data_IF_523064478696
#
_entry.id   IF_523064478696
#
_cell.length_a   1.000
_cell.length_b   1.000
_cell.length_c   1.000
_cell.angle_alpha   90.00
_cell.angle_beta   90.00
_cell.angle_gamma   90.00
#
_symmetry.space_group_name_H-M   'P 1'
#
loop_
_entity.id
_entity.type
_entity.pdbx_description
1 polymer ?
#
# COMPACT_ATOMS: atom_id res chain seq x y z
N UNK A 1 26.50 1.99 2.88
CA UNK A 1 25.91 3.13 2.50
C UNK A 1 26.03 3.76 1.23
N UNK A 2 25.37 3.74 -0.21
CA UNK A 2 25.72 3.71 -0.94
C UNK A 2 26.50 4.76 -1.48
N UNK A 3 27.39 5.47 -2.12
CA UNK A 3 28.03 6.57 -2.46
C UNK A 3 26.90 8.17 -3.36
N UNK A 4 26.36 7.04 -3.83
CA UNK A 4 25.30 8.39 -4.74
C UNK A 4 25.05 8.93 -3.68
N UNK A 5 24.35 8.06 -2.77
CA UNK A 5 22.92 9.17 -1.47
C UNK A 5 23.31 10.07 -0.69
N UNK A 6 24.73 10.20 -0.46
CA UNK A 6 25.73 10.88 -0.07
C UNK A 6 25.98 12.69 -0.88
N UNK A 7 26.21 12.41 -2.34
CA UNK A 7 25.98 13.49 -3.10
C UNK A 7 25.09 14.34 -3.04
N UNK A 8 23.92 13.55 -3.14
CA UNK A 8 22.41 13.94 -3.49
C UNK A 8 21.92 14.85 -2.56
N UNK A 9 22.10 14.49 -1.43
CA UNK A 9 22.17 15.11 0.11
C UNK A 9 23.09 16.30 0.06
N UNK A 10 24.70 16.11 0.22
CA UNK A 10 25.17 17.71 0.08
C UNK A 10 24.71 18.65 -1.20
N UNK A 11 24.28 18.39 -2.08
CA UNK A 11 23.69 19.34 -3.49
C UNK A 11 22.33 20.23 -2.46
N UNK A 12 21.88 19.05 -1.66
CA UNK A 12 20.50 19.97 -1.90
C UNK A 12 21.29 20.95 0.14
N UNK A 13 22.29 20.34 0.33
CA UNK A 13 22.79 21.41 1.40
C UNK A 13 23.50 22.41 1.22
N UNK A 14 24.09 22.41 -0.38
CA UNK A 14 24.43 23.19 -1.20
C UNK A 14 23.61 24.11 -2.18
N UNK A 15 22.65 24.10 -1.90
CA UNK A 15 21.75 24.85 -2.70
C UNK A 15 21.02 25.73 -2.77
N UNK A 16 21.17 26.89 -2.98
CA UNK A 16 20.73 28.66 -2.58
C UNK A 16 18.98 28.58 -2.33
N UNK A 17 18.36 27.53 -2.34
CA UNK A 17 17.06 27.77 -2.01
C UNK A 17 17.29 26.90 -0.49
N UNK A 18 16.13 27.82 0.38
CA UNK A 18 15.91 27.95 1.58
C UNK A 18 14.69 26.41 2.14
N UNK A 19 13.95 25.87 0.97
CA UNK A 19 13.23 24.85 1.13
C UNK A 19 14.30 23.82 1.26
N UNK A 20 15.14 23.33 0.28
CA UNK A 20 16.09 22.14 -0.03
C UNK A 20 16.93 22.06 1.24
N UNK A 21 17.79 23.85 1.92
CA UNK A 21 18.06 23.48 3.11
C UNK A 21 17.11 23.16 3.90
N UNK A 22 16.03 23.58 4.01
CA UNK A 22 14.98 22.89 5.56
C UNK A 22 14.82 21.85 5.33
N UNK A 23 14.84 21.45 3.84
CA UNK A 23 14.85 19.83 3.83
C UNK A 23 15.70 18.76 4.22
N UNK A 24 16.58 19.30 3.89
CA UNK A 24 17.97 18.71 4.24
C UNK A 24 18.64 18.74 5.55
N UNK A 25 18.24 19.36 6.54
CA UNK A 25 18.07 19.58 8.10
C UNK A 25 17.24 18.53 8.46
N UNK A 26 16.46 18.08 7.81
CA UNK A 26 14.93 17.08 8.76
C UNK A 26 15.21 15.78 8.32
N UNK A 27 16.03 15.71 7.04
CA UNK A 27 15.85 14.01 6.63
C UNK A 27 16.98 13.57 7.55
N UNK A 28 16.28 12.04 7.39
CA UNK A 28 16.89 10.99 8.37
C UNK A 28 17.58 9.52 7.60
N UNK A 29 18.75 9.31 7.39
CA UNK A 29 18.65 7.90 6.65
C UNK A 29 18.54 7.08 7.42
N UNK A 30 17.84 5.74 6.52
CA UNK A 30 17.37 4.74 7.10
C UNK A 30 18.24 3.58 6.27
N UNK A 31 18.93 2.10 6.63
CA UNK A 31 19.36 1.18 6.26
C UNK A 31 18.58 0.26 5.37
N UNK A 32 17.61 0.43 6.01
CA UNK A 32 16.56 -0.61 4.86
C UNK A 32 14.99 -0.13 4.51
N UNK A 33 14.68 -0.12 2.92
CA UNK A 33 13.66 0.31 2.77
C UNK A 33 12.51 0.07 3.42
N UNK A 34 12.63 -1.14 3.84
CA UNK A 34 11.14 -1.66 4.36
C UNK A 34 10.63 -0.96 5.51
N UNK A 35 12.18 -0.84 6.30
CA UNK A 35 11.83 -0.48 7.67
C UNK A 35 11.91 1.48 7.66
N UNK A 36 11.68 1.74 6.50
CA UNK A 36 11.78 3.27 6.59
C UNK A 36 10.77 3.51 6.14
N UNK A 37 9.60 2.59 5.08
CA UNK A 37 8.49 2.42 4.64
C UNK A 37 7.33 2.08 5.36
N UNK A 38 7.88 1.08 6.28
CA UNK A 38 6.96 1.03 7.83
C UNK A 38 7.40 1.83 9.00
N UNK A 39 8.27 2.87 8.86
CA UNK A 39 8.05 3.48 9.93
C UNK A 39 6.86 5.30 9.57
N UNK A 40 7.15 5.51 8.32
CA UNK A 40 5.82 6.52 7.87
C UNK A 40 4.52 5.92 7.99
N UNK A 41 4.28 4.58 8.42
CA UNK A 41 2.47 4.28 8.70
C UNK A 41 2.31 4.31 9.86
N UNK A 42 3.94 4.28 11.10
CA UNK A 42 3.26 4.53 12.51
C UNK A 42 3.42 5.92 12.65
N UNK A 43 4.44 6.81 12.31
CA UNK A 43 4.64 7.78 12.36
C UNK A 43 4.46 9.16 11.37
N UNK A 44 4.28 10.27 11.99
CA UNK A 44 3.88 11.18 10.59
C UNK A 44 5.11 11.71 10.13
N UNK A 45 5.81 10.55 9.26
CA UNK A 45 6.82 10.52 8.62
C UNK A 45 6.69 10.40 6.67
N UNK A 46 7.59 11.00 5.80
CA UNK A 46 7.78 10.81 4.63
C UNK A 46 8.65 10.26 4.53
N UNK A 47 8.79 8.91 3.72
CA UNK A 47 9.76 8.36 2.93
C UNK A 47 9.58 8.53 1.25
N UNK A 48 11.30 8.94 1.15
CA UNK A 48 11.78 10.21 -0.05
C UNK A 48 12.49 8.74 -0.65
N UNK A 49 12.07 8.45 -2.18
CA UNK A 49 12.97 7.79 -2.86
C UNK A 49 12.55 7.98 -4.26
N UNK A 50 13.03 7.24 -5.44
CA UNK A 50 12.80 6.80 -6.75
C UNK A 50 10.75 6.08 -6.96
N UNK A 51 10.23 7.45 -7.92
CA UNK A 51 8.64 6.84 -7.47
C UNK A 51 8.28 5.55 -7.86
N UNK A 52 9.40 4.32 -9.20
CA UNK A 52 8.69 3.64 -9.89
C UNK A 52 8.86 2.34 -8.69
N UNK A 53 10.08 2.33 -8.42
CA UNK A 53 10.88 1.65 -6.99
C UNK A 53 9.61 1.84 -5.82
N UNK A 54 9.38 3.11 -5.57
CA UNK A 54 8.09 2.90 -4.06
C UNK A 54 7.12 2.27 -4.60
N UNK A 55 6.47 3.04 -5.57
CA UNK A 55 4.82 1.83 -6.40
C UNK A 55 5.15 0.58 -5.76
N UNK A 56 6.67 0.29 -6.93
CA UNK A 56 6.49 -1.43 -6.79
C UNK A 56 6.17 -2.12 -5.51
N UNK A 57 7.68 -1.55 -4.44
CA UNK A 57 7.36 -1.82 -3.45
C UNK A 57 6.65 -1.79 -2.28
N UNK A 58 5.60 -0.92 -2.40
CA UNK A 58 4.05 -0.70 -2.40
C UNK A 58 2.70 -1.55 -2.47
N UNK A 59 3.15 -2.02 -3.63
CA UNK A 59 2.09 -3.37 -4.32
C UNK A 59 2.89 -4.32 -3.88
N UNK A 60 4.12 -4.81 -3.64
CA UNK A 60 4.74 -5.89 -3.41
C UNK A 60 4.38 -6.15 -1.85
N UNK A 61 4.97 -5.18 -0.86
CA UNK A 61 4.81 -5.87 0.50
C UNK A 61 4.22 -4.80 1.39
N UNK A 62 2.86 -3.80 0.57
CA UNK A 62 2.34 -2.98 2.13
C UNK A 62 0.64 -2.81 1.58
N UNK A 63 -0.01 -3.91 0.37
CA UNK A 63 -0.89 -3.98 -0.29
C UNK A 63 -1.71 -5.13 0.23
N UNK A 64 -2.47 -4.93 0.68
CA UNK A 64 -3.36 -6.10 1.70
C UNK A 64 -3.86 -6.83 0.65
N UNK A 65 -4.72 -8.17 1.56
CA UNK A 65 -5.14 -8.92 0.41
C UNK A 65 -6.71 -8.13 -0.11
N UNK A 66 -7.33 -7.51 0.56
CA UNK A 66 -8.73 -6.63 0.26
C UNK A 66 -7.89 -5.61 -1.00
N UNK A 67 -7.13 -5.38 -1.08
CA UNK A 67 -6.24 -4.58 -1.74
C UNK A 67 -6.09 -3.00 -1.43
N UNK A 68 -6.08 -2.94 -0.46
CA UNK A 68 -5.95 -1.83 0.96
C UNK A 68 -4.58 -1.89 1.12
N UNK A 69 -4.60 -0.10 0.57
CA UNK A 69 -2.97 -0.08 0.62
C UNK A 69 -2.61 1.38 1.91
N UNK A 70 -2.21 1.14 3.14
CA UNK A 70 -1.80 2.23 3.31
C UNK A 70 -0.50 3.41 3.09
N UNK A 71 -0.13 3.20 2.26
CA UNK A 71 1.10 4.13 1.51
C UNK A 71 0.77 4.97 0.29
N UNK A 72 0.76 5.73 -0.44
CA UNK A 72 0.97 6.27 -1.58
C UNK A 72 1.54 6.77 -1.69
N UNK A 73 2.38 7.03 -3.01
CA UNK A 73 3.15 8.12 -4.25
C UNK A 73 2.64 8.99 -3.88
N UNK A 74 3.18 10.80 -3.71
CA UNK A 74 2.82 11.69 -4.03
C UNK A 74 2.96 12.26 -5.56
N UNK A 75 1.84 12.77 -6.11
CA UNK A 75 2.13 13.07 -7.57
C UNK A 75 3.02 13.38 -8.59
N UNK A 76 3.40 14.44 -7.38
CA UNK A 76 4.81 14.79 -8.38
C UNK A 76 6.45 14.95 -7.63
N UNK A 77 7.17 14.72 -8.16
CA UNK A 77 8.39 14.41 -7.84
C UNK A 77 9.51 15.86 -7.62
N UNK A 78 10.02 15.87 -6.37
CA UNK A 78 10.86 16.81 -5.66
C UNK A 78 11.73 17.20 -6.62
N UNK A 79 12.43 15.81 -7.20
CA UNK A 79 13.46 16.01 -8.28
C UNK A 79 12.90 15.28 -9.30
N UNK A 80 13.94 15.48 -10.53
CA UNK A 80 12.90 14.84 -11.60
C UNK A 80 14.27 13.71 -11.55
N UNK A 81 13.22 12.08 -11.80
CA UNK A 81 14.02 11.08 -12.12
C UNK A 81 14.55 10.42 -13.60
N UNK A 82 15.80 10.64 -13.21
CA UNK A 82 16.59 10.33 -14.73
C UNK A 82 17.56 8.92 -14.18
N UNK A 83 16.70 7.78 -15.82
CA UNK A 83 17.24 6.89 -15.82
C UNK A 83 18.13 6.84 -17.07
N UNK A 84 19.55 6.36 -16.97
CA UNK A 84 20.72 6.55 -18.17
C UNK A 84 21.38 5.26 -18.25
N UNK A 85 21.88 4.87 -19.28
CA UNK A 85 23.07 3.98 -19.61
C UNK A 85 24.09 4.84 -19.65
N UNK A 86 25.22 4.93 -18.73
CA UNK A 86 26.61 4.96 -18.78
C UNK A 86 27.40 4.24 -20.05
N UNK A 87 27.83 5.67 -21.21
CA UNK A 87 27.95 4.46 -22.74
C UNK A 87 29.68 5.48 -22.44
N UNK A 88 30.89 4.19 -22.72
CA UNK A 88 31.80 4.98 -23.08
C UNK A 88 31.75 6.42 -23.97
N UNK A 89 32.46 7.33 -23.88
CA UNK A 89 32.66 8.64 -24.34
C UNK A 89 33.42 7.95 -25.66
N UNK A 90 32.81 8.48 -26.99
CA UNK A 90 32.81 8.41 -28.55
C UNK A 90 32.66 6.73 -28.79
N UNK A 91 31.54 6.04 -28.20
CA UNK A 91 31.43 4.04 -28.34
C UNK A 91 30.32 4.47 -30.05
N UNK A 92 30.77 4.28 -30.86
CA UNK A 92 30.25 4.17 -32.31
C UNK A 92 29.09 3.77 -32.60
N UNK A 93 28.44 2.75 -31.35
CA UNK A 93 26.88 2.59 -31.61
C UNK A 93 26.35 3.67 -30.45
N UNK A 94 26.86 4.66 -29.77
CA UNK A 94 26.08 5.74 -29.13
C UNK A 94 24.58 6.28 -29.64
N UNK A 95 25.00 6.73 -31.21
CA UNK A 95 24.18 7.29 -31.72
C UNK A 95 22.74 6.82 -32.33
N UNK A 96 22.78 4.99 -32.46
CA UNK A 96 22.29 4.06 -32.70
C UNK A 96 21.53 4.13 -31.42
N UNK A 97 22.01 3.52 -30.27
CA UNK A 97 21.07 3.40 -28.78
C UNK A 97 20.00 4.69 -28.84
N UNK A 98 21.04 5.83 -28.94
CA UNK A 98 20.38 7.11 -28.77
C UNK A 98 18.74 6.93 -29.69
N UNK A 99 18.78 6.94 -30.49
CA UNK A 99 17.96 6.39 -31.50
C UNK A 99 16.53 5.78 -31.03
N UNK A 100 17.31 4.37 -30.95
CA UNK A 100 16.94 3.46 -30.19
C UNK A 100 15.38 3.94 -29.02
N UNK A 101 16.34 4.49 -28.10
CA UNK A 101 15.88 5.15 -27.01
C UNK A 101 14.63 6.05 -27.30
N UNK A 102 14.85 6.64 -27.93
CA UNK A 102 13.83 7.87 -28.49
C UNK A 102 12.80 7.04 -29.10
N UNK A 103 13.10 6.22 -30.11
CA UNK A 103 12.62 5.15 -30.62
C UNK A 103 11.09 4.38 -29.98
N UNK A 104 11.82 3.77 -28.85
CA UNK A 104 11.26 3.24 -27.78
C UNK A 104 9.91 4.09 -27.26
N UNK A 105 10.66 5.47 -26.58
CA UNK A 105 10.04 6.57 -25.89
C UNK A 105 8.72 7.05 -26.73
N UNK A 106 8.99 7.11 -27.88
CA UNK A 106 7.82 7.71 -28.91
C UNK A 106 6.81 6.62 -29.20
N UNK A 107 7.09 5.02 -29.11
CA UNK A 107 6.01 4.01 -29.32
C UNK A 107 5.19 3.80 -27.96
N UNK A 108 5.64 4.71 -26.81
CA UNK A 108 5.02 4.47 -25.32
C UNK A 108 5.25 3.04 -24.98
N UNK A 109 7.01 2.77 -25.05
CA UNK A 109 7.02 1.17 -24.79
C UNK A 109 7.41 0.83 -23.20
N UNK A 110 8.26 1.89 -22.76
CA UNK A 110 8.52 2.32 -21.91
C UNK A 110 7.51 2.53 -20.25
N UNK A 111 6.33 3.09 -20.90
CA UNK A 111 4.83 3.31 -20.27
C UNK A 111 4.36 1.91 -20.16
N UNK A 112 4.25 1.21 -21.19
CA UNK A 112 3.63 0.31 -20.89
C UNK A 112 4.23 -1.11 -20.25
N UNK A 113 5.79 -1.26 -20.54
CA UNK A 113 6.46 -1.87 -19.70
C UNK A 113 6.34 -1.73 -18.33
N UNK A 114 6.40 -0.71 -17.97
CA UNK A 114 6.00 0.00 -16.55
C UNK A 114 4.68 -0.37 -15.99
N UNK A 115 3.95 -0.94 -16.95
CA UNK A 115 2.69 -0.59 -16.65
C UNK A 115 2.21 -2.30 -16.03
N UNK A 116 3.34 -2.99 -17.00
CA UNK A 116 3.12 -4.58 -17.11
C UNK A 116 3.67 -5.12 -16.12
N UNK A 117 4.70 -4.71 -15.91
CA UNK A 117 5.63 -4.97 -14.10
C UNK A 117 4.88 -4.45 -12.97
N UNK A 118 4.28 -3.83 -13.11
CA UNK A 118 3.00 -2.84 -11.72
C UNK A 118 1.95 -4.20 -11.79
N UNK A 119 1.63 -4.29 -12.81
CA UNK A 119 0.37 -5.43 -12.52
C UNK A 119 1.40 -6.86 -12.65
N UNK A 120 1.97 -7.40 -13.00
CA UNK A 120 2.32 -8.63 -12.58
C UNK A 120 3.01 -8.83 -11.56
N UNK A 121 3.63 -7.66 -10.25
CA UNK A 121 4.40 -7.66 -9.06
C UNK A 121 2.77 -7.75 -8.34
N UNK A 122 1.27 -6.58 -8.83
CA UNK A 122 -0.09 -7.01 -7.94
C UNK A 122 -0.16 -8.85 -7.97
N UNK A 123 -0.10 -8.63 -9.19
CA UNK A 123 -0.62 -10.72 -9.40
C UNK A 123 -0.07 -11.45 -8.55
N UNK A 124 1.42 -11.46 -8.48
CA UNK A 124 2.19 -11.88 -7.86
C UNK A 124 2.64 -11.75 -5.90
N UNK A 125 2.00 -10.63 -5.98
CA UNK A 125 1.48 -10.39 -4.36
C UNK A 125 0.37 -11.21 -3.73
N UNK A 126 -0.79 -11.13 -4.57
CA UNK A 126 -1.94 -11.56 -4.72
C UNK A 126 -1.77 -13.20 -4.61
N UNK A 127 -0.94 -13.87 -5.09
CA UNK A 127 -0.67 -15.19 -5.42
C UNK A 127 0.12 -15.73 -3.90
N UNK A 128 0.71 -14.77 -3.54
CA UNK A 128 1.55 -15.17 -2.76
C UNK A 128 1.14 -14.92 -1.40
N UNK A 129 0.04 -14.09 -0.93
CA UNK A 129 -0.65 -14.06 0.03
C UNK A 129 -1.99 -15.32 0.15
N UNK A 130 -2.27 -15.85 -1.10
CA UNK A 130 -2.85 -16.85 -1.00
C UNK A 130 -2.25 -18.18 -0.60
N UNK A 131 -1.10 -18.08 -0.86
CA UNK A 131 -0.41 -19.57 -0.59
C UNK A 131 0.12 -19.34 0.94
N UNK A 132 0.43 -18.26 1.71
CA UNK A 132 0.44 -17.85 2.75
C UNK A 132 -0.64 -18.66 3.94
N UNK A 133 -1.69 -17.64 3.20
CA UNK A 133 -2.63 -18.09 4.03
C UNK A 133 -3.48 -19.94 3.72
N UNK A 134 -2.85 -20.50 2.74
CA UNK A 134 -3.32 -21.76 2.86
C UNK A 134 -2.47 -22.43 3.76
N UNK A 135 -1.17 -22.23 4.12
CA UNK A 135 -0.23 -23.01 4.69
C UNK A 135 -0.59 -22.54 6.04
N UNK A 136 -0.94 -20.94 6.54
CA UNK A 136 -1.56 -20.54 8.03
C UNK A 136 -2.94 -21.47 8.35
N UNK A 137 -3.85 -22.18 7.23
CA UNK A 137 -4.67 -22.49 7.86
C UNK A 137 -4.49 -24.14 7.44
N UNK A 138 -4.04 -24.70 7.37
CA UNK A 138 -3.17 -25.67 6.67
C UNK A 138 -2.10 -26.03 8.17
N UNK A 139 -1.86 -25.46 8.77
CA UNK A 139 -0.53 -25.28 10.18
C UNK A 139 -1.59 -25.40 11.19
N UNK A 140 -2.57 -24.46 11.27
CA UNK A 140 -3.66 -24.23 11.70
C UNK A 140 -4.67 -25.63 12.48
N UNK A 141 -4.51 -26.34 11.11
CA UNK A 141 -5.42 -27.24 10.38
C UNK A 141 -4.61 -28.50 11.24
N UNK A 142 -3.67 -28.89 11.20
CA UNK A 142 -2.32 -29.65 12.08
C UNK A 142 -2.05 -29.34 13.09
N UNK A 143 -2.15 -28.72 13.78
CA UNK A 143 -2.24 -28.16 15.31
C UNK A 143 -3.84 -28.44 16.33
N UNK A 144 -4.82 -28.84 14.99
CA UNK A 144 -6.00 -28.74 15.73
C UNK A 144 -6.19 -30.55 15.84
N UNK A 145 -5.51 -31.41 15.12
CA UNK A 145 -5.08 -32.68 15.47
C UNK A 145 -4.22 -33.10 16.39
N UNK A 146 -3.77 -32.46 17.36
CA UNK A 146 -3.36 -32.82 18.83
C UNK A 146 -4.16 -32.82 19.98
N UNK A 147 -4.39 -33.28 20.61
CA UNK A 147 -5.42 -34.00 21.70
C UNK A 147 -4.95 -33.30 22.80
N UNK A 148 -5.14 -31.75 23.21
CA UNK A 148 -4.97 -31.01 24.22
C UNK A 148 -6.23 -29.94 24.46
N UNK A 149 -6.70 -30.50 25.42
CA UNK A 149 -8.60 -30.18 26.23
C UNK A 149 -8.26 -28.59 25.79
N UNK A 150 -9.23 -27.96 25.15
CA UNK A 150 -9.66 -26.57 25.74
C UNK A 150 -9.62 -26.00 24.45
N UNK A 151 -10.59 -26.44 23.35
CA UNK A 151 -10.55 -25.72 21.69
C UNK A 151 -11.23 -24.38 21.81
N UNK A 152 -10.28 -23.78 21.51
CA UNK A 152 -10.93 -22.22 20.89
C UNK A 152 -11.30 -22.42 19.87
N UNK A 153 -12.39 -22.66 19.58
CA UNK A 153 -13.22 -22.58 18.47
C UNK A 153 -13.07 -21.30 17.89
N UNK A 154 -12.95 -20.79 17.03
CA UNK A 154 -12.50 -19.32 16.34
C UNK A 154 -14.13 -18.96 16.55
N UNK A 155 -14.64 -18.12 17.78
CA UNK A 155 -16.22 -17.57 17.91
C UNK A 155 -16.15 -16.81 16.71
N UNK A 156 -17.06 -16.90 16.11
CA UNK A 156 -17.84 -15.93 15.12
C UNK A 156 -17.55 -13.91 15.63
N UNK A 157 -16.91 -13.59 15.75
CA UNK A 157 -16.64 -12.55 16.50
C UNK A 157 -17.92 -11.59 16.24
N UNK A 158 -18.48 -10.93 17.38
CA UNK A 158 -19.73 -9.98 17.00
C UNK A 158 -20.03 -9.00 16.43
N UNK A 159 -18.53 -8.49 15.83
CA UNK A 159 -18.34 -7.44 14.94
C UNK A 159 -18.96 -8.01 13.25
N UNK A 160 -19.24 -9.66 13.49
CA UNK A 160 -19.60 -9.71 12.09
C UNK A 160 -21.28 -10.00 12.16
N UNK A 161 -21.65 -9.93 13.07
CA UNK A 161 -23.32 -10.16 13.13
C UNK A 161 -24.13 -8.93 13.62
N UNK A 162 -23.34 -7.16 13.70
CA UNK A 162 -23.48 -6.22 13.98
C UNK A 162 -24.77 -5.98 12.38
N UNK A 163 -24.88 -6.35 11.53
CA UNK A 163 -25.81 -5.61 10.13
C UNK A 163 -27.13 -6.33 11.17
N UNK A 164 -27.06 -7.66 11.19
CA UNK A 164 -28.34 -8.66 11.50
C UNK A 164 -28.99 -7.99 12.81
N UNK A 165 -28.61 -7.64 13.94
CA UNK A 165 -28.50 -7.08 15.48
C UNK A 165 -29.40 -5.56 14.76
N UNK A 166 -28.55 -4.59 13.85
CA UNK A 166 -29.39 -3.61 13.81
C UNK A 166 -30.41 -3.68 13.55
N UNK A 167 -31.35 -4.33 11.73
CA UNK A 167 -32.22 -5.22 11.48
C UNK A 167 -33.23 -5.34 12.67
N UNK A 168 -32.87 -5.77 13.41
CA UNK A 168 -33.80 -6.80 14.54
C UNK A 168 -34.21 -5.27 15.43
N UNK A 169 -33.36 -4.86 15.99
CA UNK A 169 -33.75 -3.61 16.33
C UNK A 169 -34.41 -2.66 15.72
N UNK A 170 -34.43 -2.17 14.77
CA UNK A 170 -34.94 -1.46 14.25
C UNK A 170 -36.50 -1.95 13.90
N UNK A 171 -36.69 -3.28 13.91
CA UNK A 171 -37.79 -3.60 13.67
C UNK A 171 -38.32 -3.70 14.57
N UNK A 172 -37.89 -4.35 15.89
CA UNK A 172 -38.86 -4.02 17.90
C UNK A 172 -39.15 -2.86 17.74
N UNK A 173 -38.15 -1.52 17.67
CA UNK A 173 -38.47 -0.17 17.53
C UNK A 173 -39.65 0.20 16.79
N UNK A 174 -40.14 -0.50 15.71
CA UNK A 174 -40.97 -0.08 14.79
C UNK A 174 -42.67 -0.82 15.27
N UNK A 175 -42.65 -2.16 15.86
CA UNK A 175 -43.80 -2.47 15.82
C UNK A 175 -43.57 -1.63 17.48
N UNK A 176 -42.56 -1.45 19.09
CA UNK A 176 -43.08 -0.15 19.73
C UNK A 176 -44.14 0.37 19.41
N UNK A 177 -43.62 1.32 18.00
CA UNK A 177 -44.35 2.72 17.74
C UNK A 177 -46.03 2.18 17.57
N UNK A 178 -45.93 1.20 17.03
CA UNK A 178 -47.15 0.47 16.07
C UNK A 178 -48.10 0.67 16.97
N UNK A 179 -48.04 -0.77 18.42
CA UNK A 179 -48.29 -1.03 19.33
C UNK A 179 -49.20 0.05 20.15
N UNK A 180 -48.16 0.94 20.60
CA UNK A 180 -48.05 2.58 21.50
C UNK A 180 -49.47 2.93 20.62
N UNK A 181 -48.96 3.54 19.18
CA UNK A 181 -50.19 4.43 18.54
C UNK A 181 -52.01 3.18 18.91
N UNK A 182 -51.80 1.68 18.60
CA UNK A 182 -53.38 1.19 18.96
C UNK A 182 -53.42 1.41 20.12
N UNK A 183 -52.44 1.12 21.32
CA UNK A 183 -52.91 1.33 22.54
C UNK A 183 -53.52 3.05 22.67
N UNK A 184 -53.10 4.17 22.33
CA UNK A 184 -53.97 5.27 22.14
C UNK A 184 -55.03 5.44 21.42
N UNK A 185 -54.92 4.76 20.41
CA UNK A 185 -56.21 5.02 19.60
C UNK A 185 -57.04 4.53 20.31
N UNK A 186 -57.00 3.17 20.62
CA UNK A 186 -57.79 2.02 21.57
C UNK A 186 -58.11 2.81 22.59
N UNK A 187 -57.52 3.52 23.84
CA UNK A 187 -57.87 4.74 24.99
C UNK A 187 -58.74 5.42 24.35
N UNK A 188 -58.31 6.61 23.41
CA UNK A 188 -59.16 7.39 22.94
C UNK A 188 -60.58 7.18 22.04
N UNK A 189 -60.84 6.27 21.72
CA UNK A 189 -62.17 5.45 20.93
C UNK A 189 -63.13 4.70 22.15
N UNK A 190 -62.89 4.70 23.68
CA UNK A 190 -63.76 4.84 24.70
C UNK A 190 -64.03 5.69 25.31
#
# INVERSE_FOLDING_TARGET
MPIDLVDFYDSFKKSDSALFHTLAERVTFVSDFKEGMKQTTVTNSAYFYERLFLELMIVEHFTDRDGSTPLYVAQQNIVPGYCGWPIIRDAPFKRNIDKFIMDFHGAGLITKWTDDILKEARLDSRKKQLRSTKEVAEEATKKAEMPFAGGAIMALTLTHMQGPFFLLLLGLLLSSVIFITECLIYRCSI
#
